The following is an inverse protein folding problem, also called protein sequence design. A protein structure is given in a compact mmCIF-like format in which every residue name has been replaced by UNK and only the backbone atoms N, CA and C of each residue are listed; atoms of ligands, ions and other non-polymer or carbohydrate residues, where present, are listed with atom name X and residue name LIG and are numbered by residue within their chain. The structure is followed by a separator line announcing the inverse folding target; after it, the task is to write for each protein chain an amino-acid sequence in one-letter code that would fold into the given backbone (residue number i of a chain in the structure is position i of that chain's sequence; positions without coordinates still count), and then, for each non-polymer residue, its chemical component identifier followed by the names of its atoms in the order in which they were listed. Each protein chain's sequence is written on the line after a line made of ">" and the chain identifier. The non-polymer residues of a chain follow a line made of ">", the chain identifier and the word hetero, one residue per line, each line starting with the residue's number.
data_IF_147321529693
#
_entry.id   IF_147321529693
#
_cell.length_a   1.000
_cell.length_b   1.000
_cell.length_c   1.000
_cell.angle_alpha   90.00
_cell.angle_beta   90.00
_cell.angle_gamma   90.00
#
_symmetry.space_group_name_H-M   'P 1'
#
loop_
_entity.id
_entity.type
_entity.pdbx_description
1 polymer ?
#
# COMPACT_ATOMS: atom_id res chain seq x y z
N UNK A 1 19.56 -16.80 -2.70
CA UNK A 1 18.29 -16.04 -3.75
C UNK A 1 17.90 -14.84 -3.85
N UNK A 2 18.55 -13.97 -5.15
CA UNK A 2 18.61 -12.61 -4.72
C UNK A 2 17.38 -11.90 -5.01
N UNK A 3 17.22 -11.14 -4.28
CA UNK A 3 15.91 -9.93 -4.48
C UNK A 3 16.25 -9.98 -5.50
N UNK A 4 15.00 -9.53 -6.42
CA UNK A 4 14.71 -8.95 -7.35
C UNK A 4 13.53 -7.89 -7.05
N UNK A 5 13.90 -7.22 -5.62
CA UNK A 5 13.15 -6.14 -5.67
C UNK A 5 13.31 -5.15 -7.04
N UNK A 6 11.90 -4.16 -7.18
CA UNK A 6 11.98 -3.06 -8.22
C UNK A 6 13.23 -2.24 -7.71
N UNK A 7 13.98 -2.14 -8.44
CA UNK A 7 14.76 -0.92 -8.25
C UNK A 7 14.18 0.81 -8.50
N UNK A 8 13.74 1.04 -7.84
CA UNK A 8 13.44 2.27 -7.38
C UNK A 8 14.19 3.28 -8.47
N UNK A 9 13.88 3.85 -9.37
CA UNK A 9 14.46 4.28 -10.19
C UNK A 9 14.63 6.15 -9.63
N UNK A 10 13.83 6.47 -8.99
CA UNK A 10 13.72 7.70 -7.71
C UNK A 10 12.19 7.45 -7.18
N UNK A 11 12.85 8.36 -5.68
CA UNK A 11 11.71 8.16 -4.77
C UNK A 11 12.49 9.46 -4.22
N UNK A 12 10.94 10.31 -3.74
CA UNK A 12 11.21 11.55 -2.75
C UNK A 12 9.64 12.42 -2.50
N UNK A 13 9.43 13.07 -2.23
CA UNK A 13 8.46 14.03 -1.31
C UNK A 13 8.05 14.52 -2.52
N UNK A 14 6.75 14.92 -2.69
CA UNK A 14 5.95 15.70 -3.71
C UNK A 14 4.52 16.15 -3.06
N UNK A 15 4.68 16.93 -1.49
CA UNK A 15 3.47 16.94 -0.75
C UNK A 15 2.54 17.13 -1.35
N UNK A 16 1.35 16.70 -0.57
CA UNK A 16 1.83 15.44 0.40
C UNK A 16 2.13 13.96 0.19
N UNK A 17 2.30 14.10 -0.57
CA UNK A 17 2.93 12.35 -1.23
C UNK A 17 4.35 12.34 -0.93
N UNK A 18 4.59 11.07 -0.67
CA UNK A 18 5.81 10.43 -0.86
C UNK A 18 5.99 9.30 -2.19
N UNK A 19 6.52 9.78 -2.84
CA UNK A 19 6.55 8.95 -4.14
C UNK A 19 7.64 8.03 -4.74
N UNK A 20 7.17 6.78 -5.13
CA UNK A 20 8.50 6.15 -5.45
C UNK A 20 8.06 5.65 -6.88
N UNK A 21 9.26 5.77 -8.20
CA UNK A 21 9.31 5.99 -9.63
C UNK A 21 10.23 4.30 -9.61
N UNK A 22 9.18 3.92 -10.75
CA UNK A 22 9.98 2.55 -11.43
C UNK A 22 9.95 2.79 -12.91
N UNK A 23 10.03 2.23 -13.55
CA UNK A 23 9.88 1.91 -15.03
C UNK A 23 8.70 1.34 -15.51
N UNK A 24 7.55 0.27 -14.76
CA UNK A 24 6.37 -0.24 -14.85
C UNK A 24 5.32 0.89 -14.13
N UNK A 25 5.90 1.60 -12.99
CA UNK A 25 4.36 2.15 -12.41
C UNK A 25 5.06 3.33 -11.69
N UNK A 26 4.75 4.43 -11.49
CA UNK A 26 4.57 5.54 -10.01
C UNK A 26 3.72 4.79 -8.53
N UNK A 27 4.34 4.80 -7.51
CA UNK A 27 3.16 5.01 -6.39
C UNK A 27 3.57 5.99 -5.73
N UNK A 28 2.15 6.42 -5.23
CA UNK A 28 2.05 7.99 -4.87
C UNK A 28 1.49 7.24 -3.37
N UNK A 29 2.66 7.41 -2.30
CA UNK A 29 1.48 6.96 -0.93
C UNK A 29 1.36 8.35 -0.48
N UNK A 30 0.59 8.35 1.20
CA UNK A 30 0.55 9.47 1.63
C UNK A 30 0.58 8.90 2.92
N UNK A 31 1.66 9.14 3.69
CA UNK A 31 2.14 8.53 4.94
C UNK A 31 1.56 9.60 6.48
N UNK A 32 1.83 9.12 7.32
CA UNK A 32 1.20 9.99 8.49
C UNK A 32 2.66 10.93 8.62
N UNK A 33 1.81 12.31 9.13
CA UNK A 33 3.21 13.31 9.51
C UNK A 33 3.76 12.54 10.15
N UNK A 34 4.91 12.99 10.39
CA UNK A 34 6.12 12.44 10.69
C UNK A 34 6.52 10.97 11.28
N UNK A 35 5.62 9.70 10.33
CA UNK A 35 6.25 8.53 10.47
C UNK A 35 7.25 8.11 9.62
N UNK A 36 8.11 7.65 9.88
CA UNK A 36 9.56 6.98 9.35
C UNK A 36 8.69 6.24 8.01
N UNK A 37 9.81 6.63 7.04
CA UNK A 37 9.16 5.76 6.10
C UNK A 37 9.10 4.62 6.13
N UNK A 38 10.20 3.50 7.07
CA UNK A 38 10.56 2.01 6.73
C UNK A 38 9.35 1.54 8.21
N UNK A 39 8.76 2.40 8.65
CA UNK A 39 7.61 2.24 9.60
C UNK A 39 6.36 1.94 9.27
N UNK A 40 6.21 2.42 8.30
CA UNK A 40 4.75 2.96 7.71
C UNK A 40 3.91 1.49 7.50
N UNK A 41 3.22 1.52 8.42
CA UNK A 41 2.01 0.11 8.73
C UNK A 41 0.77 0.22 8.28
N UNK A 42 0.29 1.24 8.01
CA UNK A 42 -1.20 1.70 7.59
C UNK A 42 -0.66 2.84 6.62
N UNK A 43 -1.29 2.63 5.21
CA UNK A 43 -0.87 3.92 3.94
C UNK A 43 -1.95 3.59 3.17
N UNK A 44 -2.17 4.59 2.30
CA UNK A 44 -3.11 4.78 1.12
C UNK A 44 -2.00 4.71 0.23
N UNK A 45 -2.32 4.33 -1.11
CA UNK A 45 -1.32 4.38 -2.49
C UNK A 45 -1.93 4.39 -3.71
N UNK A 46 -1.67 5.11 -4.05
CA UNK A 46 -2.34 5.49 -6.05
C UNK A 46 -1.56 4.78 -6.44
N UNK A 47 -1.46 4.53 -7.27
CA UNK A 47 -0.54 3.48 -8.34
C UNK A 47 -0.69 3.67 -10.06
N UNK A 48 0.01 4.39 -10.27
CA UNK A 48 -0.05 4.70 -12.03
C UNK A 48 0.58 3.79 -12.81
N UNK A 49 0.27 2.91 -14.01
CA UNK A 49 0.66 1.80 -14.77
C UNK A 49 1.52 2.87 -16.19
N UNK A 50 2.89 2.73 -15.93
CA UNK A 50 3.33 3.81 -17.28
C UNK A 50 2.88 3.16 -18.16
N UNK A 51 2.52 2.04 -18.67
CA UNK A 51 2.38 1.18 -19.93
C UNK A 51 1.32 1.86 -20.33
N UNK A 52 0.03 2.23 -19.71
CA UNK A 52 -1.60 2.49 -19.74
C UNK A 52 -1.78 3.51 -19.46
N UNK A 53 -1.05 4.09 -18.45
CA UNK A 53 -1.79 5.21 -17.50
C UNK A 53 -3.00 5.22 -16.74
N UNK A 54 -3.16 3.95 -16.67
CA UNK A 54 -4.23 3.33 -15.59
C UNK A 54 -4.07 3.70 -14.30
N UNK A 55 -4.65 4.49 -13.50
CA UNK A 55 -4.73 4.55 -12.44
C UNK A 55 -5.88 3.20 -11.10
N UNK A 56 -4.87 3.27 -10.05
CA UNK A 56 -5.20 2.11 -9.17
C UNK A 56 -5.04 2.50 -7.76
N UNK A 57 -5.88 2.18 -6.95
CA UNK A 57 -5.52 2.19 -5.68
C UNK A 57 -5.77 1.01 -4.11
N UNK A 58 -5.03 1.53 -3.43
CA UNK A 58 -4.90 0.50 -2.04
C UNK A 58 -4.76 1.28 -1.23
N UNK A 59 -5.68 0.56 -0.03
CA UNK A 59 -5.41 0.95 1.74
C UNK A 59 -4.55 -0.18 1.78
N UNK A 60 -2.96 0.04 1.91
CA UNK A 60 -2.02 -0.84 2.44
C UNK A 60 -1.97 -1.03 4.26
N UNK A 61 -2.06 -2.29 4.60
CA UNK A 61 -2.13 -2.34 6.46
C UNK A 61 -1.06 -3.87 6.40
N UNK A 62 -0.09 -3.47 7.42
CA UNK A 62 0.46 -4.68 8.23
C UNK A 62 -0.26 -5.53 9.06
N UNK A 63 -0.28 -6.94 8.88
CA UNK A 63 -1.01 -7.86 9.72
C UNK A 63 -1.20 -7.35 11.53
N UNK A 64 0.66 -6.81 11.85
CA UNK A 64 0.22 -6.09 13.22
C UNK A 64 -0.55 -5.33 13.83
N UNK A 65 -1.01 -4.12 11.96
CA UNK A 65 -1.92 -3.25 12.47
C UNK A 65 -3.40 -3.21 11.86
N UNK A 66 -3.36 -4.52 11.47
CA UNK A 66 -4.84 -4.89 11.63
C UNK A 66 -5.20 -5.21 13.03
N UNK A 67 -4.58 -6.31 13.84
CA UNK A 67 -4.08 -6.89 15.01
C UNK A 67 -4.63 -5.55 16.00
N UNK A 68 -4.01 -4.89 15.81
CA UNK A 68 -3.83 -3.56 16.59
C UNK A 68 -4.99 -2.86 16.82
N UNK A 69 -5.72 -2.48 15.19
CA UNK A 69 -7.24 -1.68 15.07
C UNK A 69 -8.35 -2.76 15.68
N UNK A 70 -8.03 -3.81 15.42
CA UNK A 70 -9.00 -4.75 16.05
C UNK A 70 -9.12 -5.30 17.82
N UNK A 71 -8.00 -4.71 18.17
CA UNK A 71 -7.92 -4.99 19.97
C UNK A 71 -8.45 -3.35 20.33
N UNK A 72 -7.81 -2.39 19.48
CA UNK A 72 -8.60 -1.05 19.58
C UNK A 72 -10.22 -0.94 19.68
N UNK A 73 -10.90 -1.72 18.46
CA UNK A 73 -12.22 -1.63 18.37
C UNK A 73 -13.04 -2.81 19.51
N UNK A 74 -12.31 -3.54 20.09
CA UNK A 74 -12.83 -4.65 21.41
C UNK A 74 -12.98 -3.77 21.97
N UNK A 75 -11.87 -2.77 22.45
CA UNK A 75 -12.28 -1.71 23.18
C UNK A 75 -13.45 -0.79 23.23
N UNK A 76 -13.83 0.16 22.10
CA UNK A 76 -14.56 0.99 22.35
C UNK A 76 -15.57 0.25 21.46
N UNK A 77 -15.97 -0.92 21.00
CA UNK A 77 -17.29 -2.01 20.93
C UNK A 77 -17.34 -1.24 18.81
N UNK A 78 -16.39 -0.62 18.29
CA UNK A 78 -16.41 -0.87 16.73
C UNK A 78 -16.39 -2.07 16.17
N UNK A 79 -16.76 -2.00 14.68
CA UNK A 79 -16.43 -3.50 14.48
C UNK A 79 -16.97 -4.74 14.82
N UNK A 80 -18.30 -4.45 15.63
CA UNK A 80 -18.70 -5.56 16.49
C UNK A 80 -17.74 -6.34 17.41
N UNK A 81 -17.01 -4.93 18.31
CA UNK A 81 -15.98 -5.12 19.46
C UNK A 81 -14.73 -6.28 19.14
N UNK A 82 -14.21 -5.46 17.60
CA UNK A 82 -13.36 -6.25 17.25
C UNK A 82 -12.72 -7.49 16.37
N UNK A 83 -14.48 -7.81 16.01
CA UNK A 83 -14.70 -9.25 15.38
C UNK A 83 -14.26 -9.38 13.97
N UNK A 84 -14.12 -8.30 13.53
CA UNK A 84 -14.11 -8.42 12.18
C UNK A 84 -13.10 -7.02 11.66
N UNK A 85 -12.46 -6.93 10.67
CA UNK A 85 -11.65 -5.53 9.98
C UNK A 85 -12.14 -5.51 8.84
N UNK A 86 -11.96 -4.19 8.06
CA UNK A 86 -12.93 -4.63 6.66
C UNK A 86 -12.57 -2.69 5.83
N UNK A 87 -11.74 -3.10 4.46
CA UNK A 87 -11.28 -1.64 4.32
C UNK A 87 -12.08 -2.12 2.56
N UNK A 88 -12.51 -1.52 1.71
CA UNK A 88 -12.93 -1.50 0.42
C UNK A 88 -11.56 -1.63 -0.63
N UNK A 89 -10.34 -1.74 -0.68
CA UNK A 89 -9.69 -1.67 -1.30
C UNK A 89 -8.02 -2.20 -0.51
N UNK A 90 -8.54 -2.87 0.74
CA UNK A 90 -7.55 -3.32 1.66
C UNK A 90 -6.88 -4.43 0.86
N UNK A 91 -5.26 -3.96 0.94
CA UNK A 91 -4.66 -4.93 0.79
C UNK A 91 -3.23 -5.00 2.35
N UNK A 92 -3.39 -6.37 2.97
CA UNK A 92 -2.73 -6.72 4.24
C UNK A 92 -1.26 -7.34 3.24
N UNK A 93 0.12 -6.72 4.05
CA UNK A 93 0.77 -6.54 3.88
C UNK A 93 1.91 -7.46 4.63
N UNK A 94 2.74 -7.98 4.54
CA UNK A 94 3.55 -8.54 5.99
C UNK A 94 4.23 -8.05 7.07
N UNK A 95 5.25 -6.91 6.16
CA UNK A 95 6.42 -6.06 6.82
C UNK A 95 5.70 -4.61 6.34
N UNK A 96 6.43 -4.00 7.56
CA UNK A 96 6.39 -2.67 7.43
C UNK A 96 7.13 -1.86 6.51
N UNK A 97 6.63 -0.74 6.00
CA UNK A 97 7.51 0.65 5.17
C UNK A 97 7.21 0.67 3.70
N UNK A 98 7.76 1.77 3.36
CA UNK A 98 7.66 2.23 1.66
C UNK A 98 8.40 0.82 0.76
N UNK A 99 9.69 0.69 0.94
CA UNK A 99 10.30 -0.42 -0.05
C UNK A 99 9.67 -1.46 -0.02
N UNK A 100 9.32 -2.06 1.09
CA UNK A 100 8.28 -3.47 1.18
C UNK A 100 6.91 -3.11 0.52
N UNK A 101 6.07 -2.37 0.70
CA UNK A 101 4.84 -2.37 0.15
C UNK A 101 4.99 -2.24 -1.56
N UNK A 102 6.18 -1.39 -1.90
CA UNK A 102 6.60 -1.09 -3.40
C UNK A 102 7.30 -2.69 -3.93
N UNK A 103 7.74 -3.42 -3.30
CA UNK A 103 8.21 -4.76 -3.63
C UNK A 103 7.09 -5.55 -3.75
N UNK A 104 6.20 -5.64 -2.94
CA UNK A 104 4.85 -6.17 -3.19
C UNK A 104 3.63 -5.96 -4.20
N UNK A 105 4.03 -4.37 -4.33
CA UNK A 105 3.59 -4.09 -5.70
C UNK A 105 4.14 -4.66 -6.96
N UNK A 106 5.00 -4.65 -6.85
CA UNK A 106 6.19 -5.43 -8.08
C UNK A 106 5.95 -6.86 -8.11
N UNK A 107 5.54 -7.33 -7.00
CA UNK A 107 5.53 -8.88 -7.08
C UNK A 107 4.23 -9.11 -7.57
N UNK A 108 3.06 -8.75 -7.49
CA UNK A 108 1.99 -8.55 -7.76
C UNK A 108 1.67 -8.14 -9.45
N UNK A 109 2.38 -6.87 -10.20
CA UNK A 109 2.35 -7.48 -11.70
C UNK A 109 3.28 -8.01 -11.81
N UNK A 110 4.50 -8.97 -11.56
CA UNK A 110 5.17 -10.04 -12.52
C UNK A 110 4.24 -11.57 -11.99
N UNK A 111 3.11 -11.61 -10.78
CA UNK A 111 2.37 -12.85 -11.01
C UNK A 111 1.05 -12.68 -11.63
N UNK A 112 1.05 -11.24 -12.38
CA UNK A 112 -0.44 -10.80 -12.73
C UNK A 112 -1.73 -10.87 -12.04
N UNK A 113 -1.30 -10.50 -10.60
CA UNK A 113 -2.60 -10.56 -9.53
C UNK A 113 -2.93 -9.28 -9.08
N UNK A 114 -2.25 -7.97 -9.58
CA UNK A 114 -2.21 -7.12 -9.61
C UNK A 114 -3.83 -5.96 -9.60
N UNK A 115 -4.27 -6.66 -10.94
CA UNK A 115 -5.71 -5.89 -11.25
C UNK A 115 -6.57 -6.50 -10.50
N UNK A 116 -6.34 -7.75 -9.65
CA UNK A 116 -7.51 -8.24 -9.12
C UNK A 116 -7.63 -7.95 -7.66
N UNK A 117 -6.19 -7.76 -6.97
CA UNK A 117 -5.65 -7.54 -5.88
C UNK A 117 -6.10 -5.57 -5.73
N UNK A 118 -5.44 -4.76 -6.83
CA UNK A 118 -5.84 -3.37 -6.54
C UNK A 118 -6.97 -2.92 -7.07
N UNK A 119 -7.74 -2.14 -6.19
CA UNK A 119 -9.15 -1.29 -7.23
C UNK A 119 -8.69 -0.21 -8.38
N UNK A 120 -9.35 -0.22 -9.29
CA UNK A 120 -9.09 0.77 -10.41
C UNK A 120 -9.91 2.00 -10.34
N UNK A 121 -9.11 2.93 -10.61
CA UNK A 121 -9.87 4.33 -10.41
C UNK A 121 -10.19 4.49 -11.96
N UNK A 122 -11.28 5.02 -11.92
CA UNK A 122 -11.72 5.51 -13.28
C UNK A 122 -11.44 7.23 -13.53
N UNK A 123 -11.66 7.54 -14.40
CA UNK A 123 -11.31 8.76 -14.69
C UNK A 123 -12.57 9.55 -14.75
N UNK A 124 -12.97 10.28 -13.66
CA UNK A 124 -13.62 11.40 -13.33
C UNK A 124 -14.37 12.39 -14.23
#
# INVERSE_FOLDING_TARGET
>A
MTSNGAEATEQGWDAPWYRVRTERFQASFLPSADEPLDAVCNVDVEVRLTADESRWSATVFTLAEVERLMEKDSRTGESLSGRYFWCSDGLIVRDAGIDNITNVLTGLLDCGDFTQVLQRLDDD
#
